data_IF_128125023856
#
_entry.id   IF_128125023856
#
_cell.length_a   1.000
_cell.length_b   1.000
_cell.length_c   1.000
_cell.angle_alpha   90.00
_cell.angle_beta   90.00
_cell.angle_gamma   90.00
#
_symmetry.space_group_name_H-M   'P 1'
#
loop_
_entity.id
_entity.type
_entity.pdbx_description
1 polymer ?
#
# COMPACT_ATOMS: atom_id res chain seq x y z
N UNK A 1 -5.04 12.62 12.21
CA UNK A 1 -5.00 12.77 10.96
C UNK A 1 -5.60 14.25 10.22
N UNK A 2 -5.49 14.38 9.37
CA UNK A 2 -6.83 15.31 8.86
C UNK A 2 -7.19 15.31 7.01
N UNK A 3 -8.51 16.07 6.52
CA UNK A 3 -8.88 15.67 5.24
C UNK A 3 -7.89 16.22 4.27
N UNK A 4 -7.22 15.41 3.41
CA UNK A 4 -6.84 16.19 2.16
C UNK A 4 -7.56 17.65 1.34
N UNK A 5 -8.42 17.46 1.76
CA UNK A 5 -8.96 18.79 1.10
C UNK A 5 -8.39 20.05 2.06
N UNK A 6 -7.64 20.14 3.00
CA UNK A 6 -7.35 20.72 3.02
C UNK A 6 -6.17 21.38 3.36
N UNK A 7 -5.46 20.68 1.92
CA UNK A 7 -3.97 21.20 1.18
C UNK A 7 -4.58 21.69 -0.01
N UNK A 8 -4.22 22.92 0.38
CA UNK A 8 -4.48 23.53 -1.27
C UNK A 8 -3.71 23.37 -2.39
N UNK A 9 -4.02 23.31 -3.28
CA UNK A 9 -3.32 22.75 -4.70
C UNK A 9 -2.18 23.70 -5.24
N UNK A 10 -1.31 23.90 -5.57
CA UNK A 10 -0.61 24.89 -5.27
C UNK A 10 0.63 24.65 -6.90
N UNK A 11 1.38 25.39 -7.51
CA UNK A 11 2.18 25.32 -8.67
C UNK A 11 3.79 25.23 -7.67
N UNK A 12 3.90 24.69 -8.78
CA UNK A 12 5.46 23.34 -8.64
C UNK A 12 6.58 24.30 -7.93
N UNK A 13 6.62 26.09 -7.43
CA UNK A 13 7.03 26.68 -7.36
C UNK A 13 6.90 27.22 -5.92
N UNK A 14 5.89 26.59 -5.60
CA UNK A 14 5.45 26.59 -4.29
C UNK A 14 6.31 25.83 -2.94
N UNK A 15 6.37 26.40 -1.59
CA UNK A 15 6.98 25.97 -0.90
C UNK A 15 6.29 24.70 -0.12
N UNK A 16 4.98 24.87 -0.77
CA UNK A 16 3.74 23.81 0.06
C UNK A 16 3.04 24.32 1.18
N UNK A 17 2.62 23.58 2.22
CA UNK A 17 1.49 23.98 3.45
C UNK A 17 2.11 22.81 4.47
N UNK A 18 2.06 23.71 5.69
CA UNK A 18 2.45 22.88 7.10
C UNK A 18 1.41 21.93 7.25
N UNK A 19 2.02 20.32 7.42
CA UNK A 19 1.64 19.48 7.81
C UNK A 19 1.13 18.83 9.18
N UNK A 20 2.11 19.72 10.02
CA UNK A 20 2.21 18.95 11.26
C UNK A 20 2.86 20.45 12.32
N UNK A 21 2.86 20.43 13.30
CA UNK A 21 3.97 21.22 14.45
C UNK A 21 4.64 20.45 14.74
N UNK A 22 6.03 20.41 14.71
CA UNK A 22 6.88 19.16 15.23
C UNK A 22 8.20 20.58 15.97
N UNK A 23 8.16 20.15 17.05
CA UNK A 23 9.39 20.88 18.07
C UNK A 23 10.25 19.53 18.36
N UNK A 24 11.19 20.59 17.67
CA UNK A 24 13.04 19.66 17.16
C UNK A 24 12.67 18.24 17.39
N UNK A 25 11.64 18.07 16.34
CA UNK A 25 11.45 16.52 15.87
C UNK A 25 11.73 16.70 14.43
N UNK A 26 11.06 15.21 13.88
CA UNK A 26 11.63 15.28 12.01
C UNK A 26 9.86 14.18 11.89
N UNK A 27 9.47 14.26 10.42
CA UNK A 27 8.85 13.79 9.78
C UNK A 27 9.35 12.14 9.70
N UNK A 28 8.63 11.08 10.33
CA UNK A 28 9.14 9.66 9.81
C UNK A 28 8.58 9.09 8.92
N UNK A 29 7.13 9.12 8.72
CA UNK A 29 6.28 8.22 7.65
C UNK A 29 5.04 9.51 7.49
N UNK A 30 4.34 9.32 6.47
CA UNK A 30 3.32 9.53 5.22
C UNK A 30 2.83 8.38 5.01
N UNK A 31 1.16 8.52 5.24
CA UNK A 31 0.08 8.13 4.47
C UNK A 31 -1.23 7.99 4.59
N UNK A 32 -1.12 8.29 3.14
CA UNK A 32 -2.73 8.27 2.68
C UNK A 32 -3.59 6.80 2.93
N UNK A 33 -5.14 7.37 3.06
CA UNK A 33 -5.27 6.19 3.64
C UNK A 33 -7.26 6.58 3.49
N UNK A 34 -7.60 5.38 3.32
CA UNK A 34 -9.35 5.60 3.13
C UNK A 34 -9.75 4.64 4.44
N UNK A 35 -11.75 4.69 4.56
CA UNK A 35 -12.07 3.73 5.73
C UNK A 35 -12.21 2.99 5.69
N UNK A 36 -11.66 2.23 4.60
CA UNK A 36 -11.49 0.60 4.90
C UNK A 36 -10.23 -0.28 5.59
N UNK A 37 -9.72 0.45 5.51
CA UNK A 37 -8.32 0.19 6.69
C UNK A 37 -8.72 0.45 8.12
N UNK A 38 -8.31 -0.25 8.72
CA UNK A 38 -8.26 -1.05 10.41
C UNK A 38 -7.64 -0.27 11.23
N UNK A 39 -6.39 -0.52 10.75
CA UNK A 39 -5.31 -0.24 11.66
C UNK A 39 -3.62 0.52 11.45
N UNK A 40 -3.29 1.35 12.56
CA UNK A 40 -2.37 2.10 12.42
C UNK A 40 -1.31 1.12 12.95
N UNK A 41 -0.32 0.14 12.29
CA UNK A 41 0.81 -0.48 12.85
C UNK A 41 2.32 0.16 12.71
N UNK A 42 2.66 -0.07 13.77
CA UNK A 42 4.06 0.59 14.28
C UNK A 42 5.33 0.23 14.15
N UNK A 43 6.46 0.60 13.83
CA UNK A 43 7.34 -0.30 13.90
C UNK A 43 8.89 0.58 14.87
N UNK A 44 9.13 0.19 15.46
CA UNK A 44 10.40 1.08 15.95
C UNK A 44 11.69 0.01 16.08
N UNK A 45 13.06 1.19 16.05
CA UNK A 45 14.01 0.93 16.14
C UNK A 45 14.75 -0.21 17.13
N UNK A 46 13.86 -0.39 17.92
CA UNK A 46 14.20 -1.18 19.21
C UNK A 46 13.84 -1.98 19.22
N UNK A 47 12.80 -2.93 18.07
CA UNK A 47 13.38 -4.35 17.57
C UNK A 47 11.36 -4.69 17.81
N UNK A 48 10.36 -3.67 18.88
CA UNK A 48 9.23 -3.54 18.70
C UNK A 48 8.51 -3.21 17.69
N UNK A 49 6.70 -3.91 18.15
CA UNK A 49 5.61 -3.04 16.96
C UNK A 49 4.86 -3.50 17.81
N UNK A 50 3.58 -2.70 17.19
CA UNK A 50 1.86 -2.71 18.06
C UNK A 50 1.30 -2.27 16.87
N UNK A 51 -0.01 -3.04 16.91
CA UNK A 51 -1.23 -2.17 15.89
C UNK A 51 -1.97 -1.73 17.07
N UNK A 52 -2.54 -0.18 16.49
CA UNK A 52 -3.27 0.41 17.12
C UNK A 52 -4.39 0.73 16.03
N UNK A 53 -6.21 0.75 16.74
CA UNK A 53 -6.93 0.38 16.03
C UNK A 53 -7.03 2.35 15.41
N UNK A 54 -7.55 1.89 14.20
CA UNK A 54 -7.83 3.39 13.43
C UNK A 54 -8.52 4.40 13.94
N UNK A 55 -9.60 3.62 14.34
CA UNK A 55 -10.99 4.58 14.99
C UNK A 55 -9.97 5.31 16.55
N UNK A 56 -9.13 5.00 17.36
CA UNK A 56 -9.18 5.53 18.04
C UNK A 56 -7.82 6.93 17.85
N UNK A 57 -7.53 7.03 16.66
CA UNK A 57 -7.23 8.33 16.51
C UNK A 57 -8.68 9.47 15.35
N UNK A 58 -8.72 10.06 16.37
CA UNK A 58 -9.92 11.56 15.78
C UNK A 58 -9.35 12.43 14.97
N UNK A 59 -10.22 12.61 13.62
CA UNK A 59 -9.86 13.60 12.51
C UNK A 59 -9.68 14.73 13.44
N UNK A 60 -8.84 15.45 13.18
CA UNK A 60 -8.71 16.62 13.52
C UNK A 60 -8.03 18.00 12.07
N UNK A 61 -7.74 19.16 12.88
CA UNK A 61 -6.71 19.73 11.51
C UNK A 61 -5.51 20.06 11.12
N UNK A 62 -5.08 19.86 10.32
CA UNK A 62 -3.75 20.17 9.49
C UNK A 62 -2.79 21.50 10.98
N UNK A 63 -1.76 21.14 10.34
CA UNK A 63 -1.24 21.88 11.60
C UNK A 63 -0.73 22.02 13.06
N UNK A 64 -1.40 21.15 13.08
CA UNK A 64 -1.24 20.48 14.77
C UNK A 64 -0.16 19.70 15.39
N UNK A 65 -0.07 19.85 16.39
CA UNK A 65 0.84 18.73 17.66
C UNK A 65 1.58 17.23 16.96
N UNK A 66 -0.32 17.09 17.17
CA UNK A 66 -0.47 15.83 16.63
C UNK A 66 -0.54 15.12 18.22
N UNK A 67 -0.81 13.81 18.37
CA UNK A 67 -1.09 13.06 19.59
C UNK A 67 0.68 11.95 19.58
N UNK A 68 0.72 11.32 21.10
CA UNK A 68 1.74 10.73 21.46
C UNK A 68 1.03 9.20 20.71
N UNK A 69 1.71 8.58 20.15
CA UNK A 69 1.44 6.91 19.96
C UNK A 69 2.17 6.12 20.61
N UNK A 70 3.51 6.53 21.20
CA UNK A 70 4.23 5.17 21.80
C UNK A 70 4.33 5.94 22.92
N UNK A 71 4.77 5.51 24.46
CA UNK A 71 5.55 6.11 25.54
C UNK A 71 6.53 6.00 25.18
N UNK A 72 6.91 7.29 25.67
CA UNK A 72 8.85 7.42 26.00
C UNK A 72 9.18 6.44 27.43
N UNK A 73 10.18 6.25 26.51
CA UNK A 73 11.12 5.25 27.71
C UNK A 73 12.49 5.81 28.21
N UNK A 74 12.69 6.54 29.20
CA UNK A 74 14.05 7.77 29.20
C UNK A 74 15.14 6.64 29.46
N UNK A 75 14.53 5.63 29.75
CA UNK A 75 16.28 4.22 30.52
C UNK A 75 16.53 3.52 29.06
N UNK A 76 15.87 3.81 27.88
CA UNK A 76 15.62 2.79 26.58
C UNK A 76 14.86 3.49 25.57
N UNK A 77 15.82 4.79 25.12
CA UNK A 77 15.16 5.19 24.40
C UNK A 77 14.61 4.58 23.14
N UNK A 78 14.01 5.18 22.09
CA UNK A 78 13.65 4.65 20.63
C UNK A 78 13.32 5.34 19.98
N UNK A 79 13.27 5.40 18.34
CA UNK A 79 12.47 6.04 17.55
C UNK A 79 11.81 5.22 16.46
N UNK A 80 10.68 5.88 15.90
CA UNK A 80 9.48 5.22 15.33
C UNK A 80 10.15 4.93 13.73
N UNK A 81 10.62 3.94 13.83
CA UNK A 81 11.27 3.17 12.01
C UNK A 81 10.27 3.52 10.96
N UNK A 82 9.37 3.30 11.18
CA UNK A 82 8.13 3.37 10.44
C UNK A 82 6.70 3.00 10.74
N UNK A 83 5.47 3.58 9.81
CA UNK A 83 4.14 3.34 10.55
C UNK A 83 3.42 3.20 9.29
N UNK A 84 2.54 2.11 9.10
CA UNK A 84 1.77 2.12 8.14
C UNK A 84 -0.06 1.57 8.19
N UNK A 85 -0.54 2.26 7.79
CA UNK A 85 -2.05 1.98 7.63
C UNK A 85 -2.98 1.28 6.90
N UNK A 86 -2.97 0.01 7.47
CA UNK A 86 -2.88 -1.74 6.76
C UNK A 86 -4.31 -1.78 7.68
N UNK A 87 -4.92 -3.23 6.96
CA UNK A 87 -5.84 -3.82 7.41
C UNK A 87 -5.42 -5.21 7.97
N UNK A 88 -6.51 -6.11 8.31
CA UNK A 88 -6.05 -7.34 8.98
C UNK A 88 -5.25 -8.24 8.04
N UNK A 89 -5.08 -8.25 7.00
CA UNK A 89 -3.91 -8.96 6.09
C UNK A 89 -3.08 -8.77 5.36
N UNK A 90 -2.22 -7.57 6.11
CA UNK A 90 -1.29 -6.72 5.84
C UNK A 90 0.17 -7.93 6.26
N UNK A 91 0.66 -7.67 5.10
CA UNK A 91 2.55 -8.51 5.41
C UNK A 91 3.37 -7.60 5.43
N UNK A 92 4.43 -7.58 6.37
CA UNK A 92 5.17 -6.88 5.93
C UNK A 92 6.53 -8.08 5.90
N UNK A 93 7.62 -7.10 5.59
CA UNK A 93 8.81 -7.89 5.50
C UNK A 93 10.01 -6.85 6.35
N UNK A 94 10.60 -7.68 7.30
CA UNK A 94 11.86 -6.82 7.97
C UNK A 94 13.00 -7.47 7.47
N UNK A 95 13.38 -6.14 7.05
CA UNK A 95 15.31 -6.35 5.96
C UNK A 95 15.84 -6.43 6.94
N UNK A 96 16.79 -7.84 7.23
CA UNK A 96 17.86 -7.39 7.83
C UNK A 96 19.57 -7.85 6.79
N UNK A 97 20.55 -7.43 7.46
CA UNK A 97 21.59 -7.37 6.49
C UNK A 97 21.66 -8.74 5.76
N UNK A 98 21.47 -9.75 5.41
CA UNK A 98 21.47 -10.48 4.60
C UNK A 98 20.29 -11.72 4.39
N UNK A 99 19.11 -11.60 4.85
CA UNK A 99 18.06 -11.72 4.64
C UNK A 99 16.90 -11.12 4.82
N UNK A 100 15.55 -11.31 4.17
CA UNK A 100 14.18 -10.96 5.14
C UNK A 100 13.63 -11.96 5.60
N UNK A 101 12.79 -11.25 6.99
CA UNK A 101 11.97 -12.23 7.54
C UNK A 101 10.62 -11.56 7.42
N UNK A 102 9.31 -12.27 6.95
CA UNK A 102 8.09 -12.20 7.19
C UNK A 102 7.21 -11.65 8.40
N UNK A 103 6.46 -11.58 8.74
CA UNK A 103 5.54 -10.72 9.78
C UNK A 103 4.11 -10.49 9.32
N UNK A 104 3.16 -11.49 9.71
CA UNK A 104 1.28 -11.18 9.42
C UNK A 104 1.26 -9.88 9.88
N UNK A 105 0.69 -8.57 10.14
CA UNK A 105 0.13 -7.93 10.77
C UNK A 105 -0.67 -8.90 11.78
N UNK A 106 -1.61 -9.53 11.86
CA UNK A 106 -2.09 -10.36 12.74
C UNK A 106 -1.53 -11.18 13.72
N UNK A 107 -0.08 -11.47 14.20
CA UNK A 107 0.90 -11.49 14.50
C UNK A 107 1.25 -10.64 15.74
N UNK A 108 1.01 -9.32 15.11
CA UNK A 108 1.39 -8.16 16.31
C UNK A 108 0.11 -7.89 17.50
N UNK A 109 0.23 -7.37 18.23
CA UNK A 109 -0.73 -7.22 19.36
C UNK A 109 -1.08 -5.80 18.67
N UNK A 110 -2.79 -5.91 19.25
CA UNK A 110 -3.16 -4.60 19.38
C UNK A 110 -3.26 -4.48 20.37
N UNK A 111 -2.49 -2.92 20.50
CA UNK A 111 -2.27 -2.18 21.79
C UNK A 111 -2.89 -0.55 22.12
N UNK A 112 -3.46 -0.37 23.10
CA UNK A 112 -3.32 1.08 22.96
C UNK A 112 -2.82 2.16 22.65
N UNK A 113 -2.86 3.50 22.71
CA UNK A 113 -1.78 3.98 21.62
C UNK A 113 -0.57 4.77 22.50
N UNK A 114 -0.78 4.16 23.93
CA UNK A 114 0.86 4.82 24.97
C UNK A 114 0.95 3.23 24.97
N UNK A 115 1.24 2.30 24.91
CA UNK A 115 1.99 1.24 24.99
C UNK A 115 2.96 1.06 23.87
N UNK A 116 4.31 0.55 24.62
CA UNK A 116 5.58 0.41 23.73
C UNK A 116 5.62 -1.00 22.40
N UNK A 117 4.76 -1.46 22.54
CA UNK A 117 4.50 -2.14 21.88
C UNK A 117 5.32 -3.32 22.56
N UNK A 118 5.42 -4.63 21.70
CA UNK A 118 5.73 -5.97 22.14
C UNK A 118 7.31 -6.36 21.30
N UNK A 119 8.07 -6.93 21.31
CA UNK A 119 9.52 -7.46 21.01
C UNK A 119 9.18 -8.20 19.63
N UNK A 120 9.68 -7.99 18.27
CA UNK A 120 8.71 -8.67 17.31
C UNK A 120 10.50 -9.61 16.98
N UNK A 121 11.52 -9.28 16.77
CA UNK A 121 12.42 -9.93 16.23
C UNK A 121 13.67 -9.72 17.36
N UNK A 122 14.54 -10.58 17.21
CA UNK A 122 15.84 -11.06 18.10
C UNK A 122 16.64 -9.98 18.45
N UNK A 123 17.05 -9.76 16.53
CA UNK A 123 17.85 -8.78 16.23
C UNK A 123 17.53 -7.64 15.47
N UNK A 124 18.36 -6.31 15.24
CA UNK A 124 17.66 -5.25 14.83
C UNK A 124 17.78 -5.19 13.38
N UNK A 125 16.17 -4.96 12.49
CA UNK A 125 15.88 -4.82 11.26
C UNK A 125 16.84 -3.54 11.02
N UNK A 126 17.32 -3.75 9.72
CA UNK A 126 17.56 -2.24 8.89
C UNK A 126 16.53 -1.47 8.57
N UNK A 127 15.50 -2.57 7.84
CA UNK A 127 13.85 -1.58 7.44
C UNK A 127 13.03 -2.11 7.15
N UNK A 128 11.68 -1.47 7.39
CA UNK A 128 10.59 -2.47 6.93
C UNK A 128 9.89 -2.01 5.92
N UNK A 129 8.98 -3.21 5.09
CA UNK A 129 8.11 -2.73 4.50
C UNK A 129 6.96 -3.69 4.09
N UNK A 130 5.74 -3.53 3.20
CA UNK A 130 4.45 -3.67 3.62
C UNK A 130 4.80 -4.67 1.79
N UNK A 131 4.76 -6.10 2.53
CA UNK A 131 4.51 -7.36 0.87
C UNK A 131 3.48 -7.25 -0.08
N UNK A 132 2.44 -7.02 0.42
CA UNK A 132 1.03 -6.58 -0.69
C UNK A 132 0.99 -6.20 -1.77
N UNK A 133 1.62 -4.90 -1.19
CA UNK A 133 1.70 -4.02 -2.25
C UNK A 133 2.20 -4.61 -3.35
N UNK A 134 3.42 -5.36 -3.80
CA UNK A 134 4.50 -5.74 -4.18
C UNK A 134 3.66 -6.73 -4.76
N UNK A 135 2.71 -8.13 -4.60
CA UNK A 135 2.22 -8.63 -4.50
C UNK A 135 1.15 -8.41 -5.82
N UNK A 136 0.53 -7.48 -5.29
CA UNK A 136 -0.89 -7.83 -6.24
C UNK A 136 -0.44 -6.28 -7.72
N UNK A 137 0.49 -5.83 -8.05
CA UNK A 137 1.03 -5.09 -9.03
C UNK A 137 1.31 -5.86 -9.72
N UNK A 138 2.21 -7.55 -9.20
CA UNK A 138 2.56 -8.62 -10.62
C UNK A 138 1.48 -8.95 -10.82
N UNK A 139 0.36 -9.62 -10.41
CA UNK A 139 -0.70 -10.28 -10.47
C UNK A 139 -1.67 -9.18 -11.27
N UNK A 140 -1.30 -8.28 -11.35
CA UNK A 140 -2.31 -7.07 -12.38
C UNK A 140 -1.86 -6.92 -13.45
N UNK A 141 -0.57 -6.94 -13.76
CA UNK A 141 0.34 -7.06 -14.63
C UNK A 141 0.26 -8.56 -15.32
N UNK A 142 0.19 -9.74 -14.85
CA UNK A 142 0.21 -10.84 -15.38
C UNK A 142 -1.32 -11.25 -15.72
N UNK A 143 -2.29 -10.97 -15.06
CA UNK A 143 -3.99 -10.71 -15.57
C UNK A 143 -3.77 -9.97 -16.88
N UNK A 144 -3.56 -9.08 -16.75
CA UNK A 144 -3.69 -8.38 -17.94
C UNK A 144 -2.99 -8.87 -19.54
N UNK A 145 -1.69 -9.44 -19.35
CA UNK A 145 -1.05 -10.41 -20.40
C UNK A 145 -1.97 -11.06 -20.96
N UNK A 146 -2.05 -12.01 -19.94
CA UNK A 146 -3.20 -13.40 -19.89
C UNK A 146 -4.50 -12.75 -20.50
N UNK A 147 -5.37 -11.55 -20.46
CA UNK A 147 -6.42 -11.10 -21.14
C UNK A 147 -5.86 -10.71 -22.24
N UNK A 148 -4.91 -10.27 -22.77
CA UNK A 148 -4.56 -9.63 -24.00
C UNK A 148 -4.09 -11.07 -24.64
N UNK A 149 -3.81 -12.29 -24.43
CA UNK A 149 -3.54 -13.60 -25.12
C UNK A 149 -4.48 -14.21 -25.62
N UNK A 150 -5.76 -13.84 -24.84
CA UNK A 150 -7.18 -14.56 -24.91
C UNK A 150 -7.87 -14.16 -25.81
N UNK A 151 -7.30 -13.18 -26.44
CA UNK A 151 -8.20 -12.20 -27.48
C UNK A 151 -7.82 -12.56 -28.74
N UNK A 152 -6.66 -12.79 -28.77
CA UNK A 152 -5.98 -13.80 -30.70
C UNK A 152 -6.89 -14.40 -30.79
N UNK A 153 -8.34 -14.54 -31.61
CA UNK A 153 -9.25 -15.72 -31.93
C UNK A 153 -8.30 -15.93 -33.21
N UNK A 154 -8.10 -17.58 -33.07
CA UNK A 154 -7.47 -18.18 -34.07
C UNK A 154 -8.25 -17.38 -35.62
N UNK A 155 -7.22 -17.82 -36.45
CA UNK A 155 -7.93 -18.00 -37.63
C UNK A 155 -9.10 -18.95 -37.98
N UNK A 156 -10.50 -18.54 -38.12
CA UNK A 156 -11.31 -19.40 -39.08
C UNK A 156 -11.17 -19.83 -39.77
N UNK A 157 -10.83 -20.98 -40.21
CA UNK A 157 -10.46 -21.69 -41.53
C UNK A 157 -11.56 -21.77 -42.14
N UNK A 158 -11.53 -20.83 -43.01
CA UNK A 158 -12.74 -20.81 -44.10
C UNK A 158 -12.64 -21.57 -45.32
N UNK A 159 -13.00 -23.19 -45.22
CA UNK A 159 -13.20 -23.87 -45.66
C UNK A 159 -13.47 -23.53 -47.91
N UNK A 160 -12.82 -24.13 -48.36
CA UNK A 160 -13.01 -23.48 -49.58
C UNK A 160 -14.09 -23.79 -50.26
N UNK A 161 -14.94 -24.63 -49.75
CA UNK A 161 -16.33 -24.31 -50.18
C UNK A 161 -17.68 -23.40 -49.66
N UNK A 162 -16.98 -22.62 -48.68
CA UNK A 162 -17.49 -21.49 -48.56
C UNK A 162 -16.90 -20.00 -49.09
N UNK A 163 -15.65 -20.23 -49.51
CA UNK A 163 -15.35 -19.02 -50.43
C UNK A 163 -15.90 -18.98 -51.99
N UNK A 164 -16.12 -20.80 -52.35
CA UNK A 164 -16.76 -20.76 -53.99
C UNK A 164 -18.90 -19.88 -53.84
N UNK A 165 -18.97 -19.94 -52.76
CA UNK A 165 -20.66 -19.96 -52.24
C UNK A 165 -20.83 -18.33 -52.10
N UNK A 166 -19.20 -17.51 -51.94
CA UNK A 166 -18.98 -16.33 -51.63
C UNK A 166 -18.85 -15.87 -52.99
N UNK A 167 -17.82 -16.14 -54.02
CA UNK A 167 -17.64 -15.91 -55.22
C UNK A 167 -19.22 -16.33 -56.22
N UNK A 168 -19.69 -17.31 -56.20
CA UNK A 168 -20.92 -16.88 -56.70
C UNK A 168 -22.19 -16.05 -56.87
N UNK A 169 -22.17 -15.44 -55.31
CA UNK A 169 -23.16 -14.59 -55.01
C UNK A 169 -22.58 -13.48 -55.70
N UNK A 170 -21.51 -12.83 -55.95
CA UNK A 170 -21.16 -11.63 -56.52
C UNK A 170 -20.80 -11.56 -57.79
N UNK A 171 -20.47 -12.57 -58.60
CA UNK A 171 -20.96 -13.11 -60.19
C UNK A 171 -22.52 -12.69 -60.53
N UNK A 172 -23.69 -13.50 -59.06
CA UNK A 172 -24.87 -13.04 -59.42
C UNK A 172 -24.96 -11.81 -59.74
N UNK A 173 -24.69 -10.71 -58.60
CA UNK A 173 -24.84 -9.35 -58.66
C UNK A 173 -24.48 -8.78 -59.76
N UNK A 174 -22.78 -9.31 -60.24
CA UNK A 174 -21.96 -8.20 -61.25
C UNK A 174 -23.29 -8.71 -62.75
N UNK A 175 -24.35 -9.48 -62.83
CA UNK A 175 -24.72 -9.79 -64.23
C UNK A 175 -26.21 -9.42 -64.01
N UNK A 176 -26.61 -8.95 -63.22
CA UNK A 176 -27.34 -7.58 -63.19
C UNK A 176 -27.03 -6.27 -63.67
#
# INVERSE_FOLDING_TARGET
>A
WFDESEIPSSGIKSSGVKSMTLKNDEVVSMNIFDKTLEYVTIFTDNKTAKRVKLEDFEKSTRARRGLLILREVKTNPYNIKNVFITNTKALFGLRFNDYIETIKNTDLPILDRYKTGTTISKEKYIDVFEIQKLISKEKTEENKEEVERTVIKEPTQISLLEIDDELRKVDDILNL
#
